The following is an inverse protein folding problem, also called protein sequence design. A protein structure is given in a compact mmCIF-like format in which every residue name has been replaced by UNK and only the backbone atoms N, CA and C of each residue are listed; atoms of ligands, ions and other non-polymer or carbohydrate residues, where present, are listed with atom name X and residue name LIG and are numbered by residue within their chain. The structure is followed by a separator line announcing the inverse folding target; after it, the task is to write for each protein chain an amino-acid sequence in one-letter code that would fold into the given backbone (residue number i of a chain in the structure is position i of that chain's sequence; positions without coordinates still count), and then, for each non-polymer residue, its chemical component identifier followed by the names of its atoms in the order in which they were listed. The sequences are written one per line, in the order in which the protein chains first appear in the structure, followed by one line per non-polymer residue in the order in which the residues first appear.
data_IF_141687305962
#
_entry.id   IF_141687305962
#
_cell.length_a   1.000
_cell.length_b   1.000
_cell.length_c   1.000
_cell.angle_alpha   90.00
_cell.angle_beta   90.00
_cell.angle_gamma   90.00
#
_symmetry.space_group_name_H-M   'P 1'
#
loop_
_entity.id
_entity.type
_entity.pdbx_description
1 polymer ?
#
# COMPACT_ATOMS: atom_id res chain seq x y z
N UNK A 1 -7.60 8.09 31.85
CA UNK A 1 -7.40 6.71 31.19
C UNK A 1 -6.09 6.50 30.67
N UNK A 2 -5.38 5.24 31.47
CA UNK A 2 -4.21 4.60 31.35
C UNK A 2 -4.39 4.79 29.66
N UNK A 3 -3.18 5.00 29.19
CA UNK A 3 -2.93 4.97 27.75
C UNK A 3 -2.45 3.58 27.17
N UNK A 4 -3.73 3.01 26.92
CA UNK A 4 -2.99 1.66 26.63
C UNK A 4 -2.37 1.44 25.18
N UNK A 5 -1.18 1.25 24.93
CA UNK A 5 -0.73 0.67 23.61
C UNK A 5 -1.33 -0.31 22.87
N UNK A 6 -2.24 0.08 21.48
CA UNK A 6 -2.71 -0.97 20.77
C UNK A 6 -2.08 -1.12 19.74
N UNK A 7 -3.12 -2.69 19.88
CA UNK A 7 -2.11 -3.89 19.14
C UNK A 7 -2.61 -3.98 17.97
N UNK A 8 -2.39 -3.79 16.73
CA UNK A 8 -3.20 -4.20 16.02
C UNK A 8 -2.46 -5.49 14.77
N UNK A 9 -3.65 -6.55 14.58
CA UNK A 9 -3.49 -7.67 13.53
C UNK A 9 -4.15 -7.39 12.52
N UNK A 10 -3.32 -7.59 10.98
CA UNK A 10 -3.99 -7.98 9.68
C UNK A 10 -4.89 -8.96 9.62
N UNK A 11 -6.16 -9.02 9.85
CA UNK A 11 -6.80 -9.97 8.94
C UNK A 11 -6.37 -10.21 7.87
N UNK A 12 -6.28 -11.77 7.44
CA UNK A 12 -6.62 -12.31 5.69
C UNK A 12 -7.12 -13.53 5.61
N UNK A 13 -6.92 -14.52 4.38
CA UNK A 13 -7.47 -15.96 4.62
C UNK A 13 -7.06 -16.94 4.94
N UNK A 14 -6.00 -16.44 6.44
CA UNK A 14 -5.46 -18.03 6.74
C UNK A 14 -5.43 -17.46 8.16
N UNK A 15 -6.30 -16.34 8.80
CA UNK A 15 -5.89 -16.01 10.40
C UNK A 15 -7.04 -15.60 11.10
N UNK A 16 -8.28 -15.91 10.30
CA UNK A 16 -9.82 -15.34 10.70
C UNK A 16 -10.25 -16.54 11.37
N UNK A 17 -9.65 -17.87 11.69
CA UNK A 17 -11.01 -18.50 12.48
C UNK A 17 -11.06 -18.38 14.07
N UNK A 18 -12.06 -18.90 14.40
CA UNK A 18 -12.47 -18.23 16.06
C UNK A 18 -11.07 -18.55 16.78
N UNK A 19 -10.54 -19.81 16.60
CA UNK A 19 -9.52 -20.05 17.58
C UNK A 19 -7.89 -19.15 17.79
N UNK A 20 -7.73 -19.13 16.28
CA UNK A 20 -6.53 -18.25 16.10
C UNK A 20 -6.75 -16.56 16.36
N UNK A 21 -7.74 -15.65 16.42
CA UNK A 21 -8.53 -14.61 16.64
C UNK A 21 -8.38 -14.72 18.10
N UNK A 22 -8.79 -15.58 19.25
CA UNK A 22 -8.94 -15.94 20.38
C UNK A 22 -7.81 -15.79 21.02
N UNK A 23 -6.82 -16.39 19.81
CA UNK A 23 -5.68 -16.75 20.36
C UNK A 23 -4.40 -15.78 20.49
N UNK A 24 -4.89 -14.58 19.09
CA UNK A 24 -4.29 -13.05 19.36
C UNK A 24 -4.48 -12.50 20.36
N UNK A 25 -6.11 -12.34 20.82
CA UNK A 25 -6.61 -11.76 21.78
C UNK A 25 -6.16 -11.72 22.73
N UNK A 26 -5.75 -12.59 23.18
CA UNK A 26 -5.05 -13.74 24.14
C UNK A 26 -3.63 -13.38 24.41
N UNK A 27 -2.67 -12.97 23.13
CA UNK A 27 -1.51 -12.76 23.06
C UNK A 27 -1.51 -11.12 23.47
N UNK A 28 -2.44 -10.36 23.15
CA UNK A 28 -2.51 -9.13 23.38
C UNK A 28 -2.93 -7.86 22.50
N UNK A 29 -3.33 -8.46 21.21
CA UNK A 29 -4.26 -7.80 20.29
C UNK A 29 -5.19 -6.80 20.67
N UNK A 30 -5.55 -6.02 20.28
CA UNK A 30 -6.65 -4.94 20.85
C UNK A 30 -7.25 -4.56 19.93
N UNK A 31 -7.01 -4.94 18.58
CA UNK A 31 -8.07 -4.54 17.31
C UNK A 31 -7.21 -5.27 15.83
N UNK A 32 -8.22 -4.97 14.95
CA UNK A 32 -7.49 -5.40 13.66
C UNK A 32 -7.87 -4.46 12.19
N UNK A 33 -6.79 -4.84 11.39
CA UNK A 33 -6.89 -4.15 10.59
C UNK A 33 -7.37 -5.11 9.08
N UNK A 34 -8.64 -4.41 8.37
CA UNK A 34 -8.71 -4.91 6.94
C UNK A 34 -8.20 -4.37 6.05
N UNK A 35 -7.41 -4.81 5.03
CA UNK A 35 -6.23 -4.30 3.89
C UNK A 35 -6.97 -4.73 2.44
N UNK A 36 -8.14 -3.29 2.39
CA UNK A 36 -9.04 -3.05 1.22
C UNK A 36 -8.46 -3.02 -0.31
N UNK A 37 -7.26 -3.31 -0.41
CA UNK A 37 -6.18 -3.35 -1.68
C UNK A 37 -6.00 -4.54 -2.88
N UNK A 38 -6.54 -5.45 -1.46
CA UNK A 38 -6.28 -7.24 -2.42
C UNK A 38 -8.08 -7.56 -1.61
N UNK A 39 -9.12 -7.05 -0.91
CA UNK A 39 -10.38 -7.56 -0.76
C UNK A 39 -11.16 -6.63 -0.81
N UNK A 40 -12.42 -7.16 -1.04
CA UNK A 40 -13.89 -6.24 -0.75
C UNK A 40 -14.30 -6.50 0.85
N UNK A 41 -14.53 -5.24 1.71
CA UNK A 41 -15.51 -5.64 2.85
C UNK A 41 -16.17 -6.40 2.87
N UNK A 42 -17.04 -6.97 1.83
CA UNK A 42 -18.01 -7.78 1.60
C UNK A 42 -17.89 -9.25 1.77
N UNK A 43 -16.32 -9.11 1.03
CA UNK A 43 -15.94 -10.92 0.95
C UNK A 43 -15.20 -11.27 2.48
N UNK A 44 -15.08 -9.92 2.99
CA UNK A 44 -14.50 -10.18 4.54
C UNK A 44 -15.69 -10.38 5.82
N UNK A 45 -16.88 -10.23 4.98
CA UNK A 45 -18.15 -10.91 6.25
C UNK A 45 -18.07 -12.26 6.81
N UNK A 46 -17.79 -13.26 6.59
CA UNK A 46 -17.51 -14.34 7.45
C UNK A 46 -16.24 -14.29 8.57
N UNK A 47 -15.17 -13.45 7.95
CA UNK A 47 -14.05 -13.15 9.00
C UNK A 47 -14.48 -12.42 10.24
N UNK A 48 -15.61 -11.40 9.67
CA UNK A 48 -16.20 -10.31 10.63
C UNK A 48 -17.27 -10.74 12.00
N UNK A 49 -17.65 -12.03 11.24
CA UNK A 49 -18.41 -12.59 12.06
C UNK A 49 -17.89 -13.57 13.12
N UNK A 50 -17.00 -14.31 12.74
CA UNK A 50 -15.63 -14.85 14.24
C UNK A 50 -15.41 -13.78 14.84
N UNK A 51 -14.57 -12.70 14.34
CA UNK A 51 -14.19 -11.32 15.37
C UNK A 51 -15.53 -11.40 16.37
N UNK A 52 -16.34 -10.97 15.86
CA UNK A 52 -17.66 -10.63 16.81
C UNK A 52 -17.94 -11.75 17.40
N UNK A 53 -18.39 -13.38 17.39
CA UNK A 53 -18.05 -13.88 18.59
C UNK A 53 -16.84 -14.35 19.49
N UNK A 54 -15.75 -13.87 18.92
CA UNK A 54 -14.79 -14.49 19.82
C UNK A 54 -14.91 -12.97 20.52
N UNK A 55 -15.19 -11.43 20.38
CA UNK A 55 -15.25 -10.23 20.71
C UNK A 55 -16.20 -10.27 21.99
N UNK A 56 -17.60 -11.24 21.85
CA UNK A 56 -18.32 -11.37 22.80
C UNK A 56 -18.33 -12.09 23.31
N UNK A 57 -17.94 -13.77 23.52
CA UNK A 57 -17.20 -14.79 24.03
C UNK A 57 -16.11 -14.42 25.13
N UNK A 58 -15.46 -13.08 25.01
CA UNK A 58 -14.57 -12.29 25.65
C UNK A 58 -14.48 -11.04 26.28
N UNK A 59 -16.11 -11.20 26.30
CA UNK A 59 -16.36 -9.34 26.82
C UNK A 59 -15.47 -8.29 26.20
N UNK A 60 -14.51 -8.32 25.47
CA UNK A 60 -14.10 -7.58 24.49
C UNK A 60 -14.99 -6.56 23.35
N UNK A 61 -14.11 -4.90 23.03
CA UNK A 61 -14.86 -4.55 22.05
C UNK A 61 -13.91 -3.99 21.52
N UNK A 62 -12.83 -4.84 19.91
CA UNK A 62 -11.68 -4.52 19.10
C UNK A 62 -12.40 -3.27 18.38
N UNK A 63 -11.20 -2.72 18.49
CA UNK A 63 -11.18 -2.09 16.98
C UNK A 63 -10.93 -2.62 16.03
N UNK A 64 -11.82 -1.86 14.89
CA UNK A 64 -11.84 -2.50 13.89
C UNK A 64 -11.45 -1.44 12.68
N UNK A 65 -10.32 -1.18 12.15
CA UNK A 65 -9.80 -0.43 11.23
C UNK A 65 -10.08 -1.00 9.70
N UNK A 66 -10.10 -0.37 8.80
CA UNK A 66 -10.09 -0.48 7.18
C UNK A 66 -9.41 0.34 6.80
N UNK A 67 -7.97 0.04 6.15
CA UNK A 67 -7.10 0.13 4.76
C UNK A 67 -7.57 0.89 3.49
N UNK A 68 -7.56 1.72 2.74
CA UNK A 68 -7.98 2.58 1.87
C UNK A 68 -7.50 1.43 1.15
N UNK A 69 -7.74 1.39 -0.01
CA UNK A 69 -7.08 1.79 -1.46
C UNK A 69 -6.33 2.61 -2.01
N UNK A 70 -6.76 3.41 -1.65
CA UNK A 70 -6.55 5.19 -2.42
C UNK A 70 -5.63 5.31 -3.02
N UNK A 71 -4.99 6.21 -3.65
CA UNK A 71 -4.93 6.92 -5.02
C UNK A 71 -2.96 6.64 -5.73
N UNK A 72 -3.14 4.99 -5.32
CA UNK A 72 -1.55 4.45 -5.91
C UNK A 72 -1.86 4.38 -7.41
N UNK A 73 -1.23 4.53 -8.59
CA UNK A 73 -1.31 4.63 -9.57
C UNK A 73 -0.75 2.59 -9.51
N UNK A 74 -2.19 2.08 -10.10
CA UNK A 74 -1.89 0.36 -10.65
C UNK A 74 -2.43 0.52 -12.10
N UNK A 75 -1.37 -0.47 -12.27
CA UNK A 75 -2.17 -1.45 -14.15
C UNK A 75 -3.32 -1.84 -13.77
N UNK A 76 -3.80 -1.97 -14.96
CA UNK A 76 -5.21 -2.05 -14.95
C UNK A 76 -5.19 -3.97 -15.08
N UNK A 77 -6.69 -4.65 -15.48
CA UNK A 77 -6.80 -5.82 -15.35
C UNK A 77 -5.69 -6.67 -16.61
N UNK A 78 -4.96 -7.57 -16.36
CA UNK A 78 -4.28 -8.36 -17.73
C UNK A 78 -5.44 -9.97 -17.52
N UNK A 79 -5.21 -10.41 -18.56
CA UNK A 79 -6.24 -11.71 -19.15
C UNK A 79 -5.69 -12.55 -18.72
N UNK A 80 -3.91 -13.16 -18.30
CA UNK A 80 -3.50 -13.87 -17.80
C UNK A 80 -2.00 -13.21 -16.92
N UNK A 81 -1.21 -13.73 -16.33
CA UNK A 81 -0.10 -12.91 -15.93
C UNK A 81 1.10 -12.92 -16.83
N UNK A 82 1.36 -11.79 -16.97
CA UNK A 82 2.40 -11.75 -18.19
C UNK A 82 3.74 -11.56 -17.97
N UNK A 83 4.44 -12.42 -18.53
CA UNK A 83 5.60 -12.84 -18.37
C UNK A 83 6.46 -12.03 -19.44
N UNK A 84 7.62 -11.01 -18.77
CA UNK A 84 8.39 -9.99 -19.37
C UNK A 84 9.86 -10.61 -18.86
N UNK A 85 10.59 -10.74 -20.45
CA UNK A 85 11.84 -11.03 -20.54
C UNK A 85 12.61 -9.86 -20.79
N UNK A 86 13.87 -9.48 -19.86
CA UNK A 86 14.87 -8.46 -19.97
C UNK A 86 14.81 -8.28 -21.33
N UNK A 87 15.02 -6.95 -21.88
CA UNK A 87 14.95 -6.58 -23.41
C UNK A 87 14.10 -6.54 -24.35
N UNK A 88 12.68 -7.14 -23.78
CA UNK A 88 11.71 -7.15 -24.51
C UNK A 88 10.87 -5.89 -24.84
N UNK A 89 10.19 -5.90 -25.93
CA UNK A 89 9.42 -4.52 -25.80
C UNK A 89 8.32 -4.47 -24.83
N UNK A 90 7.58 -3.94 -24.69
CA UNK A 90 6.26 -3.78 -24.04
C UNK A 90 5.69 -2.66 -24.72
N UNK A 91 4.17 -2.08 -24.66
CA UNK A 91 3.10 -1.19 -24.83
C UNK A 91 2.26 -0.57 -23.86
N UNK A 92 2.08 0.16 -23.22
CA UNK A 92 1.15 0.72 -22.34
C UNK A 92 0.54 1.33 -22.79
N UNK A 93 -1.24 1.62 -22.49
CA UNK A 93 -2.45 1.81 -23.42
C UNK A 93 -3.03 2.39 -21.70
N UNK A 94 -4.09 3.42 -21.84
CA UNK A 94 -5.44 3.70 -21.41
C UNK A 94 -5.97 2.33 -20.64
N UNK A 95 -6.00 2.25 -19.45
CA UNK A 95 -7.16 1.13 -19.25
C UNK A 95 -8.57 1.34 -19.77
N UNK A 96 -8.77 1.79 -19.98
CA UNK A 96 -10.30 2.86 -20.61
C UNK A 96 -10.11 1.92 -22.45
N UNK A 97 -9.35 2.11 -23.05
CA UNK A 97 -9.32 1.65 -24.20
C UNK A 97 -8.91 -0.08 -24.42
N UNK A 98 -8.40 -0.96 -22.95
CA UNK A 98 -8.75 -2.40 -22.80
C UNK A 98 -10.89 -2.39 -22.26
N UNK A 99 -11.35 -1.24 -21.70
CA UNK A 99 -12.70 -1.91 -21.39
C UNK A 99 -13.63 -1.70 -22.39
N UNK A 100 -13.66 -3.19 -23.04
CA UNK A 100 -15.00 -2.94 -24.37
C UNK A 100 -14.09 -3.63 -25.69
N UNK A 101 -12.78 -4.02 -25.65
CA UNK A 101 -11.78 -4.72 -26.69
C UNK A 101 -11.95 -6.51 -26.22
N UNK A 102 -12.50 -7.62 -26.11
CA UNK A 102 -11.92 -8.60 -26.57
C UNK A 102 -10.50 -8.65 -28.22
N UNK A 103 -9.36 -8.43 -27.59
CA UNK A 103 -9.39 -8.68 -28.88
C UNK A 103 -7.64 -9.22 -28.67
N UNK A 104 -8.20 -10.78 -29.43
CA UNK A 104 -7.55 -11.59 -30.10
C UNK A 104 -7.54 -11.10 -31.44
N UNK A 105 -7.25 -10.57 -31.88
CA UNK A 105 -7.26 -9.54 -33.70
C UNK A 105 -6.39 -9.13 -34.34
N UNK A 106 -6.11 -8.87 -35.75
CA UNK A 106 -4.96 -7.87 -36.33
C UNK A 106 -5.04 -6.68 -36.47
N UNK A 107 -6.08 -5.59 -36.21
CA UNK A 107 -6.81 -4.92 -37.21
C UNK A 107 -6.48 -3.38 -36.51
N UNK A 108 -5.88 -3.24 -35.08
CA UNK A 108 -4.86 -1.98 -35.35
C UNK A 108 -3.75 -1.89 -35.57
N UNK A 109 -3.17 -2.80 -35.53
CA UNK A 109 -1.75 -2.74 -36.31
C UNK A 109 -1.36 -2.27 -37.16
N UNK A 110 -2.36 -1.97 -37.99
CA UNK A 110 -1.90 -1.27 -39.53
C UNK A 110 -2.44 0.45 -39.63
N UNK A 111 -2.58 0.59 -38.67
CA UNK A 111 -2.86 2.43 -38.27
C UNK A 111 -1.37 3.00 -38.10
N UNK A 112 -0.78 2.22 -37.31
CA UNK A 112 0.81 2.84 -37.07
C UNK A 112 1.90 3.03 -38.43
N UNK A 113 1.82 1.58 -39.00
CA UNK A 113 2.53 1.20 -40.47
C UNK A 113 2.47 2.22 -41.27
N UNK A 114 1.66 3.00 -41.94
CA UNK A 114 0.97 3.73 -43.01
C UNK A 114 1.47 4.90 -43.38
N UNK A 115 2.14 5.11 -42.61
CA UNK A 115 2.57 7.04 -42.62
C UNK A 115 3.67 7.13 -42.73
N UNK A 116 5.12 5.88 -42.65
CA UNK A 116 6.56 5.95 -43.14
C UNK A 116 6.70 5.03 -44.75
N UNK A 117 5.59 5.31 -45.65
CA UNK A 117 6.32 4.88 -47.01
C UNK A 117 6.07 6.73 -47.77
N UNK A 118 7.02 7.58 -47.56
CA UNK A 118 7.56 8.32 -48.29
C UNK A 118 8.68 9.21 -47.87
N UNK A 119 10.37 8.47 -47.54
CA UNK A 119 11.18 8.85 -48.23
C UNK A 119 12.19 8.17 -48.38
N UNK A 120 13.18 8.41 -49.65
CA UNK A 120 13.76 8.00 -50.07
C UNK A 120 14.91 6.97 -49.29
N UNK A 121 15.48 5.76 -50.20
CA UNK A 121 16.62 4.95 -50.68
C UNK A 121 17.85 5.89 -50.06
N UNK A 122 18.47 5.28 -48.74
CA UNK A 122 19.62 4.37 -49.32
C UNK A 122 20.73 3.45 -47.73
N UNK A 123 21.64 2.37 -48.05
CA UNK A 123 22.37 1.64 -47.44
C UNK A 123 21.44 0.44 -46.49
N UNK A 124 21.90 -0.94 -46.58
CA UNK A 124 21.36 -2.00 -46.10
C UNK A 124 22.44 -2.19 -44.71
N UNK A 125 21.99 -2.59 -43.41
CA UNK A 125 22.38 -3.24 -42.74
C UNK A 125 21.45 -4.46 -42.80
N UNK A 126 21.71 -5.65 -42.02
CA UNK A 126 20.56 -6.77 -42.36
C UNK A 126 20.26 -6.61 -40.38
N UNK A 127 19.05 -6.12 -39.96
CA UNK A 127 18.27 -6.72 -39.21
C UNK A 127 17.68 -7.85 -39.03
N UNK A 128 17.69 -9.12 -38.51
CA UNK A 128 17.20 -10.20 -38.63
C UNK A 128 15.58 -9.55 -38.41
N UNK A 129 14.89 -10.25 -39.74
CA UNK A 129 13.18 -10.37 -38.99
C UNK A 129 13.10 -11.31 -38.44
N UNK A 130 12.42 -11.05 -37.43
CA UNK A 130 11.70 -11.58 -36.33
C UNK A 130 10.24 -11.82 -36.10
N UNK A 131 9.79 -13.49 -36.45
CA UNK A 131 8.30 -13.24 -36.53
C UNK A 131 7.84 -12.84 -35.73
N UNK A 132 6.61 -11.98 -35.94
CA UNK A 132 5.44 -12.52 -35.33
C UNK A 132 4.90 -12.52 -33.91
N UNK A 133 5.75 -11.85 -32.86
CA UNK A 133 5.66 -11.80 -31.68
C UNK A 133 4.50 -10.61 -31.49
N UNK A 134 3.19 -10.43 -30.99
CA UNK A 134 2.57 -9.15 -30.19
C UNK A 134 3.24 -8.86 -28.94
N UNK A 135 3.44 -7.59 -29.86
CA UNK A 135 4.26 -7.05 -28.39
C UNK A 135 3.60 -6.86 -27.15
N UNK A 136 3.18 -7.25 -26.26
CA UNK A 136 2.75 -7.00 -24.65
C UNK A 136 2.57 -5.83 -24.39
N UNK A 137 0.62 -5.85 -24.12
CA UNK A 137 0.14 -4.71 -23.57
C UNK A 137 -0.44 -4.86 -21.92
N UNK A 138 0.23 -3.65 -21.73
CA UNK A 138 0.33 -3.30 -19.98
C UNK A 138 -1.08 -2.09 -20.34
N UNK A 139 -2.19 -2.38 -19.82
CA UNK A 139 -3.06 -1.12 -19.49
C UNK A 139 -2.58 -0.45 -18.38
N UNK A 140 -2.67 1.02 -18.05
CA UNK A 140 -2.14 1.68 -17.02
C UNK A 140 -3.25 3.17 -17.05
N UNK A 141 -3.32 3.48 -15.92
CA UNK A 141 -4.26 5.05 -16.12
C UNK A 141 -3.99 5.81 -17.07
N UNK A 142 -4.78 6.31 -17.59
CA UNK A 142 -4.52 7.76 -18.44
C UNK A 142 -3.79 8.50 -17.87
N UNK A 143 -4.21 8.93 -16.44
CA UNK A 143 -3.51 10.21 -15.85
C UNK A 143 -2.13 10.01 -15.62
N UNK A 144 -1.25 8.92 -16.16
CA UNK A 144 0.42 8.29 -16.33
C UNK A 144 0.87 9.30 -17.66
N UNK A 145 -0.05 9.23 -18.54
CA UNK A 145 0.92 9.19 -19.90
C UNK A 145 1.57 10.84 -19.90
N UNK A 146 0.98 11.98 -19.30
CA UNK A 146 1.42 13.60 -19.18
C UNK A 146 2.60 13.50 -18.77
N UNK A 147 2.90 12.39 -17.67
CA UNK A 147 4.40 12.59 -17.15
C UNK A 147 5.33 11.93 -18.07
N UNK A 148 5.26 10.98 -18.96
CA UNK A 148 6.07 10.12 -19.45
C UNK A 148 6.92 10.62 -20.41
N UNK A 149 7.63 10.26 -20.66
CA UNK A 149 9.13 10.93 -21.70
C UNK A 149 10.07 9.84 -21.96
N UNK A 150 10.53 9.98 -22.90
CA UNK A 150 11.68 9.19 -23.58
C UNK A 150 12.69 9.34 -22.86
N UNK A 151 13.35 7.86 -22.92
CA UNK A 151 14.22 7.56 -21.51
C UNK A 151 13.51 7.65 -20.06
N UNK A 152 12.31 7.45 -19.74
CA UNK A 152 11.63 7.41 -18.19
C UNK A 152 11.80 6.18 -17.63
N UNK A 153 11.95 5.96 -16.63
CA UNK A 153 12.27 4.67 -15.74
C UNK A 153 10.92 4.81 -15.15
N UNK A 154 10.21 3.44 -15.02
CA UNK A 154 9.35 3.01 -14.76
C UNK A 154 9.35 1.58 -13.67
N UNK A 155 9.09 1.54 -12.78
CA UNK A 155 8.68 0.38 -11.77
C UNK A 155 7.42 -0.37 -11.53
N UNK A 156 7.19 -1.43 -11.98
CA UNK A 156 6.07 -2.23 -11.94
C UNK A 156 6.47 -3.46 -10.56
N UNK A 157 5.36 -3.45 -9.97
CA UNK A 157 4.69 -4.34 -8.96
C UNK A 157 6.27 -4.42 -7.72
N UNK A 158 6.28 -3.12 -7.03
CA UNK A 158 7.04 -2.59 -6.09
C UNK A 158 8.42 -2.56 -6.53
N UNK A 159 8.86 -2.15 -8.04
CA UNK A 159 10.01 -2.55 -8.33
C UNK A 159 10.79 -3.46 -8.57
N UNK A 160 9.44 -4.96 -8.85
CA UNK A 160 10.38 -6.40 -8.99
C UNK A 160 10.77 -6.14 -10.59
N UNK A 161 9.63 -5.36 -11.14
CA UNK A 161 10.00 -5.80 -12.95
C UNK A 161 10.33 -3.52 -13.61
N UNK A 162 11.20 -3.54 -14.15
CA UNK A 162 11.92 -2.37 -14.66
C UNK A 162 11.37 -2.15 -16.00
N UNK A 163 11.26 -1.02 -16.47
CA UNK A 163 10.53 -0.51 -18.06
C UNK A 163 11.57 0.70 -18.00
N UNK A 164 11.95 1.42 -19.84
CA UNK A 164 12.18 2.16 -19.81
C UNK A 164 11.60 2.66 -21.12
N UNK A 165 11.08 3.88 -21.00
CA UNK A 165 10.04 4.25 -22.11
C UNK A 165 11.21 4.54 -23.21
N UNK A 166 11.07 3.86 -23.91
CA UNK A 166 11.68 3.98 -25.39
C UNK A 166 10.87 4.74 -26.48
N UNK A 167 9.24 5.34 -26.26
CA UNK A 167 8.59 6.24 -27.47
C UNK A 167 7.25 6.66 -26.90
N UNK A 168 7.13 7.90 -26.64
CA UNK A 168 5.74 8.65 -26.14
C UNK A 168 4.68 8.80 -27.31
N UNK A 169 3.89 8.07 -27.75
CA UNK A 169 3.00 8.50 -28.88
C UNK A 169 2.48 10.34 -28.54
N UNK A 170 2.62 10.98 -29.75
CA UNK A 170 2.32 12.54 -29.62
C UNK A 170 0.59 12.41 -29.67
N UNK A 171 0.07 11.72 -30.03
CA UNK A 171 -1.27 11.89 -30.63
C UNK A 171 -2.24 11.29 -29.64
N UNK A 172 -1.89 10.15 -29.15
CA UNK A 172 -2.76 9.64 -28.40
C UNK A 172 -2.23 8.97 -27.18
N UNK A 173 -2.95 8.60 -26.10
CA UNK A 173 -2.52 8.43 -24.43
C UNK A 173 -2.15 6.67 -24.73
N UNK A 174 -0.41 6.82 -25.17
CA UNK A 174 0.17 6.12 -25.53
C UNK A 174 1.85 5.62 -25.42
N UNK A 175 2.25 4.61 -25.11
CA UNK A 175 3.57 4.58 -24.98
C UNK A 175 4.37 3.15 -25.41
N UNK A 176 5.53 3.17 -25.71
CA UNK A 176 6.44 1.92 -25.62
C UNK A 176 7.35 2.19 -24.50
N UNK A 177 8.00 0.72 -24.20
CA UNK A 177 8.65 0.72 -23.19
C UNK A 177 9.50 -0.62 -23.84
N UNK A 178 11.30 -0.50 -22.93
CA UNK A 178 11.83 -1.88 -23.13
C UNK A 178 11.77 -2.20 -21.51
N UNK A 179 11.88 -3.83 -21.11
CA UNK A 179 12.38 -4.64 -19.75
C UNK A 179 13.70 -4.26 -19.63
N UNK A 180 13.70 -3.48 -18.38
CA UNK A 180 15.31 -3.55 -18.17
C UNK A 180 15.36 -4.15 -17.32
N UNK A 181 14.46 -4.70 -16.69
CA UNK A 181 14.46 -6.27 -15.74
C UNK A 181 13.16 -6.63 -15.44
N UNK A 182 13.30 -7.76 -15.66
CA UNK A 182 11.90 -8.85 -16.32
C UNK A 182 11.17 -9.70 -14.92
N UNK A 183 10.27 -10.22 -15.67
CA UNK A 183 9.40 -10.70 -14.12
C UNK A 183 8.36 -11.40 -14.63
N UNK A 184 7.03 -11.79 -13.71
CA UNK A 184 5.64 -12.33 -13.98
C UNK A 184 5.14 -10.76 -13.76
N UNK A 185 4.17 -9.85 -14.01
CA UNK A 185 3.66 -9.41 -13.84
C UNK A 185 2.04 -9.60 -14.19
N UNK A 186 1.13 -9.71 -13.00
CA UNK A 186 0.21 -9.90 -12.50
C UNK A 186 -1.10 -8.81 -12.16
N UNK A 187 -2.07 -8.81 -12.70
CA UNK A 187 -3.19 -7.81 -12.84
C UNK A 187 -2.96 -6.79 -11.32
N UNK A 188 -3.29 -5.90 -11.16
CA UNK A 188 -3.48 -4.57 -10.50
C UNK A 188 -2.37 -4.27 -9.55
N UNK A 189 -1.29 -4.61 -10.07
CA UNK A 189 0.21 -4.52 -9.35
C UNK A 189 0.58 -2.35 -9.28
N UNK A 190 1.42 -2.20 -8.81
CA UNK A 190 1.66 -0.75 -8.77
C UNK A 190 2.64 -0.47 -10.11
N UNK A 191 2.69 0.87 -9.93
CA UNK A 191 3.12 1.54 -11.27
C UNK A 191 3.85 3.09 -10.83
N UNK A 192 4.93 3.22 -10.53
CA UNK A 192 5.75 4.37 -9.91
C UNK A 192 6.94 4.79 -11.54
N UNK A 193 6.62 6.04 -11.57
CA UNK A 193 7.67 6.59 -12.37
C UNK A 193 8.50 7.71 -11.84
N UNK A 194 10.10 6.83 -12.49
CA UNK A 194 11.09 7.29 -11.23
C UNK A 194 11.21 9.13 -10.98
N UNK A 195 11.02 9.70 -10.05
CA UNK A 195 11.08 11.36 -9.62
C UNK A 195 10.31 11.96 -10.10
N UNK A 196 8.69 11.53 -10.37
CA UNK A 196 7.87 11.86 -10.60
C UNK A 196 6.68 11.69 -9.86
N UNK A 197 5.76 12.45 -8.86
CA UNK A 197 4.43 11.96 -8.45
C UNK A 197 3.28 12.41 -9.58
N UNK A 198 2.56 11.73 -9.92
CA UNK A 198 1.53 11.56 -10.44
C UNK A 198 -0.07 12.26 -9.76
N UNK A 199 -0.69 13.04 -9.86
CA UNK A 199 -1.92 14.04 -9.35
C UNK A 199 -2.83 13.28 -9.73
N UNK A 200 -3.16 12.13 -8.88
CA UNK A 200 -4.87 10.75 -8.29
C UNK A 200 -5.38 11.66 -7.31
N UNK A 201 -6.81 11.14 -7.63
CA UNK A 201 -7.95 11.42 -6.62
C UNK A 201 -7.63 11.05 -5.38
N UNK A 202 -7.74 11.86 -4.11
CA UNK A 202 -7.76 10.97 -2.80
C UNK A 202 -8.12 9.79 -2.63
N UNK A 203 -9.50 9.78 -3.14
CA UNK A 203 -10.45 8.75 -2.79
C UNK A 203 -10.46 7.82 -4.52
N UNK A 204 -10.38 6.25 -4.67
CA UNK A 204 -10.96 5.83 -5.61
C UNK A 204 -12.72 5.76 -5.27
N UNK A 205 -12.90 5.58 -6.73
CA UNK A 205 -14.29 4.93 -6.95
C UNK A 205 -15.04 3.85 -5.75
N UNK A 206 -13.85 3.01 -6.02
CA UNK A 206 -14.15 1.67 -4.90
C UNK A 206 -13.88 2.05 -3.41
N UNK A 207 -13.08 2.78 -2.91
CA UNK A 207 -13.33 3.45 -1.49
C UNK A 207 -14.33 4.27 -1.19
N UNK A 208 -15.13 4.88 -2.36
CA UNK A 208 -16.64 5.80 -2.13
C UNK A 208 -17.83 4.41 -1.99
N UNK A 209 -17.18 2.82 -2.90
CA UNK A 209 -18.63 1.93 -2.39
C UNK A 209 -18.37 1.38 -0.90
N UNK A 210 -16.80 1.34 -0.71
CA UNK A 210 -16.20 0.72 0.43
C UNK A 210 -16.91 1.66 1.72
N UNK A 211 -16.72 2.85 1.47
CA UNK A 211 -17.41 3.95 2.46
C UNK A 211 -18.94 4.04 2.76
N UNK A 212 -19.65 3.48 2.33
CA UNK A 212 -21.14 3.34 2.41
C UNK A 212 -21.81 2.00 3.30
N UNK A 213 -20.53 1.10 3.21
CA UNK A 213 -20.94 0.26 3.96
C UNK A 213 -19.96 -0.20 5.19
N UNK A 214 -19.08 0.96 5.53
CA UNK A 214 -19.06 0.88 7.21
C UNK A 214 -19.47 0.69 8.13
N UNK A 215 -20.53 1.61 8.15
CA UNK A 215 -21.29 1.35 9.17
C UNK A 215 -21.82 -0.20 9.92
N UNK A 216 -22.17 -1.14 8.48
CA UNK A 216 -22.72 -2.27 8.52
C UNK A 216 -21.73 -2.82 9.08
N UNK A 217 -20.63 -3.32 9.17
CA UNK A 217 -19.40 -3.66 9.29
C UNK A 217 -18.70 -3.34 10.82
N UNK A 218 -18.98 -2.00 11.74
CA UNK A 218 -18.77 -1.61 12.95
C UNK A 218 -17.49 -1.10 13.00
N UNK A 219 -16.99 -0.86 12.20
CA UNK A 219 -15.78 -0.20 11.50
C UNK A 219 -14.99 0.86 12.44
N UNK A 220 -13.95 1.38 12.87
CA UNK A 220 -13.98 2.41 13.97
C UNK A 220 -13.25 3.20 13.76
N UNK A 221 -12.41 2.72 12.71
CA UNK A 221 -11.50 3.83 12.18
C UNK A 221 -10.96 3.55 10.26
N UNK A 222 -10.73 4.65 9.81
CA UNK A 222 -10.39 4.61 8.32
C UNK A 222 -8.59 4.72 7.88
N UNK A 223 -8.17 4.34 7.42
CA UNK A 223 -6.68 4.23 7.26
C UNK A 223 -6.77 4.90 5.80
N UNK A 224 -6.24 6.15 5.51
CA UNK A 224 -6.14 6.41 3.82
C UNK A 224 -4.51 6.65 3.90
N UNK A 225 -4.48 6.05 2.56
CA UNK A 225 -3.00 5.71 2.23
C UNK A 225 -2.38 6.90 1.17
N UNK A 226 -1.28 7.23 1.13
CA UNK A 226 -0.63 8.20 0.64
C UNK A 226 -0.79 9.18 0.41
N UNK A 227 -1.06 9.81 2.31
CA UNK A 227 -1.54 11.22 2.03
C UNK A 227 -0.24 12.27 2.04
N UNK A 228 -0.96 13.27 1.33
CA UNK A 228 0.16 13.96 0.53
C UNK A 228 -0.07 15.69 0.82
N UNK A 229 -1.18 15.53 2.02
CA UNK A 229 -1.50 17.08 2.16
C UNK A 229 -2.84 17.45 2.72
N UNK A 230 -3.11 18.30 3.61
CA UNK A 230 -4.22 18.53 4.21
C UNK A 230 -5.80 18.20 3.47
N UNK A 231 -5.61 18.84 2.25
CA UNK A 231 -6.89 18.60 1.62
C UNK A 231 -7.11 17.03 1.46
N UNK A 232 -6.38 16.10 1.45
CA UNK A 232 -6.64 14.38 0.68
C UNK A 232 -7.52 14.25 2.46
N UNK A 233 -7.27 14.75 3.77
CA UNK A 233 -7.85 14.72 4.71
C UNK A 233 -8.97 15.15 5.01
N UNK A 234 -9.41 16.08 4.36
CA UNK A 234 -10.59 17.25 4.30
C UNK A 234 -11.04 16.37 3.45
N UNK A 235 -10.96 16.00 2.05
CA UNK A 235 -11.48 15.01 1.30
C UNK A 235 -12.29 14.09 1.85
N UNK A 236 -11.36 12.53 2.75
CA UNK A 236 -11.97 11.82 3.17
C UNK A 236 -12.99 12.37 4.63
N UNK A 237 -12.79 13.27 5.31
CA UNK A 237 -13.83 13.65 6.38
C UNK A 237 -14.99 14.30 5.75
N UNK A 238 -14.85 15.20 4.30
CA UNK A 238 -16.25 15.32 3.74
C UNK A 238 -17.01 14.02 3.39
N UNK A 239 -16.60 12.71 3.22
CA UNK A 239 -16.60 12.07 2.40
C UNK A 239 -17.42 11.09 3.37
N UNK A 240 -17.14 10.94 5.00
CA UNK A 240 -17.24 10.09 5.80
C UNK A 240 -18.98 11.16 6.07
N UNK A 241 -18.53 12.56 6.62
CA UNK A 241 -19.72 13.12 7.16
C UNK A 241 -21.31 12.77 5.93
N UNK A 242 -20.52 12.90 4.83
CA UNK A 242 -21.80 12.72 3.73
C UNK A 242 -22.32 11.09 3.49
N UNK A 243 -21.85 9.95 4.08
CA UNK A 243 -21.96 8.69 5.15
C UNK A 243 -22.79 8.50 6.36
N UNK A 244 -22.84 9.77 7.04
CA UNK A 244 -23.08 9.68 8.32
C UNK A 244 -22.26 9.15 9.21
N UNK A 245 -20.75 9.17 8.94
CA UNK A 245 -19.32 8.32 9.86
C UNK A 245 -18.67 9.34 10.27
N UNK A 246 -19.60 11.11 10.42
CA UNK A 246 -18.48 11.58 11.29
C UNK A 246 -17.49 11.13 12.50
N UNK A 247 -18.19 9.99 13.47
CA UNK A 247 -17.46 9.52 14.47
C UNK A 247 -16.34 8.48 14.04
N UNK A 248 -16.29 8.25 12.79
CA UNK A 248 -15.07 7.25 12.37
C UNK A 248 -13.88 7.76 12.65
N UNK A 249 -12.78 7.60 13.07
CA UNK A 249 -11.24 7.84 13.35
C UNK A 249 -10.61 7.91 11.95
N UNK A 250 -9.97 8.88 11.97
CA UNK A 250 -9.20 8.86 10.57
C UNK A 250 -7.87 8.54 10.58
N UNK A 251 -6.79 7.95 9.94
CA UNK A 251 -5.41 7.20 10.11
C UNK A 251 -5.06 7.91 8.88
N UNK A 252 -4.33 8.86 9.39
CA UNK A 252 -3.40 9.46 7.82
C UNK A 252 -2.23 8.42 7.76
N UNK A 253 -1.79 7.91 6.68
CA UNK A 253 -0.43 7.28 6.55
C UNK A 253 0.36 7.73 5.60
N UNK A 254 1.12 8.22 6.84
CA UNK A 254 2.48 8.79 6.06
C UNK A 254 3.23 7.42 5.05
N UNK A 255 3.53 7.66 3.82
CA UNK A 255 4.10 6.79 2.91
C UNK A 255 5.07 7.33 2.03
N UNK A 256 4.93 8.62 1.55
CA UNK A 256 5.86 9.28 0.87
C UNK A 256 6.82 10.83 1.73
N UNK A 257 7.27 11.28 0.43
CA UNK A 257 8.24 12.35 0.99
C UNK A 257 7.21 13.60 1.62
N UNK A 258 6.29 13.91 0.45
CA UNK A 258 5.52 14.98 0.48
C UNK A 258 3.90 14.85 1.86
N UNK A 259 4.17 13.96 2.10
CA UNK A 259 3.43 13.79 3.72
C UNK A 259 4.55 13.94 4.91
N UNK A 260 5.75 13.86 4.74
CA UNK A 260 6.63 13.83 5.96
C UNK A 260 6.78 15.22 5.77
N UNK A 261 6.96 16.14 4.41
CA UNK A 261 7.42 17.85 4.70
C UNK A 261 5.62 18.47 4.93
N UNK A 262 4.98 18.13 4.64
CA UNK A 262 3.71 18.51 5.00
C UNK A 262 3.31 18.35 6.51
N UNK A 263 3.55 17.19 7.24
CA UNK A 263 3.28 16.17 8.40
C UNK A 263 2.22 17.40 9.20
N UNK A 264 3.10 18.40 10.03
CA UNK A 264 2.14 19.65 10.92
C UNK A 264 0.84 20.23 10.67
N UNK A 265 0.81 20.24 8.84
CA UNK A 265 -0.41 20.75 8.52
C UNK A 265 -1.69 19.11 8.35
N UNK A 266 -0.99 18.11 8.36
CA UNK A 266 -1.81 16.94 8.35
C UNK A 266 -2.50 16.63 10.01
N UNK A 267 -1.64 17.10 10.70
CA UNK A 267 -2.03 16.82 12.65
C UNK A 267 -3.34 17.29 12.41
N UNK A 268 -4.19 18.53 12.68
CA UNK A 268 -5.70 18.87 13.18
C UNK A 268 -6.46 18.12 12.27
N UNK A 269 -6.15 17.11 11.28
CA UNK A 269 -7.15 16.62 10.17
C UNK A 269 -7.45 15.08 10.19
N UNK A 270 -6.34 14.71 10.84
CA UNK A 270 -6.35 13.55 11.11
C UNK A 270 -6.92 13.06 12.89
N UNK A 271 -6.92 11.99 13.67
CA UNK A 271 -7.44 11.39 14.92
C UNK A 271 -6.03 10.79 15.28
N UNK A 272 -5.02 10.00 14.14
CA UNK A 272 -3.80 9.32 13.99
C UNK A 272 -2.95 9.16 13.06
N UNK A 273 -1.64 9.68 13.00
CA UNK A 273 -0.37 9.44 12.07
C UNK A 273 -0.04 8.18 11.63
N UNK A 274 0.03 7.29 11.01
CA UNK A 274 0.66 6.11 10.67
C UNK A 274 1.81 6.13 10.01
N UNK A 275 2.96 5.87 10.55
CA UNK A 275 4.41 5.64 9.61
C UNK A 275 4.10 4.34 9.41
N UNK A 276 4.31 4.35 7.90
CA UNK A 276 4.40 3.44 7.07
C UNK A 276 5.30 3.29 6.43
N UNK A 277 6.51 2.28 7.10
CA UNK A 277 8.13 2.30 6.69
C UNK A 277 8.38 1.50 5.93
N UNK A 278 7.82 0.75 5.03
CA UNK A 278 8.08 -0.09 3.85
C UNK A 278 7.62 1.18 2.58
N UNK A 279 6.52 1.64 2.69
CA UNK A 279 6.50 3.16 1.40
C UNK A 279 7.57 3.76 1.76
N UNK A 280 7.71 4.24 3.10
CA UNK A 280 8.78 5.39 2.99
C UNK A 280 10.19 5.21 2.88
N UNK A 281 10.82 3.87 3.14
CA UNK A 281 11.74 3.05 2.83
C UNK A 281 11.79 2.83 1.35
N UNK A 282 11.31 3.23 -0.03
CA UNK A 282 10.60 3.63 -1.23
C UNK A 282 11.00 4.77 -1.52
N UNK A 283 10.61 5.93 -0.68
CA UNK A 283 10.29 7.27 -0.75
C UNK A 283 11.85 7.61 -0.47
N UNK A 284 12.67 7.46 0.29
CA UNK A 284 13.41 7.52 1.17
C UNK A 284 15.25 7.06 0.88
N UNK A 285 16.30 7.36 0.80
CA UNK A 285 17.59 6.14 0.97
C UNK A 285 17.26 5.81 2.20
N UNK A 286 17.67 4.00 2.78
CA UNK A 286 17.19 3.55 3.55
C UNK A 286 18.53 4.02 4.58
N UNK A 287 19.46 4.40 5.14
CA UNK A 287 20.16 4.70 5.79
C UNK A 287 18.91 6.10 6.59
N UNK A 288 18.14 6.97 5.41
CA UNK A 288 17.64 8.24 6.17
C UNK A 288 16.33 7.57 6.64
N UNK A 289 16.10 6.49 7.01
CA UNK A 289 14.59 6.03 7.17
C UNK A 289 14.33 6.12 8.71
N UNK A 290 15.12 5.45 9.13
CA UNK A 290 15.28 5.97 10.50
C UNK A 290 14.91 7.19 11.29
N UNK A 291 16.49 8.05 10.44
CA UNK A 291 15.77 9.49 11.21
C UNK A 291 14.43 9.83 10.80
N UNK A 292 13.91 9.76 9.77
CA UNK A 292 12.75 10.29 9.08
C UNK A 292 11.48 9.43 10.08
N UNK A 293 11.50 8.31 10.72
CA UNK A 293 10.73 7.78 11.40
C UNK A 293 10.55 8.36 12.89
N UNK A 294 11.88 9.00 13.30
CA UNK A 294 12.05 9.83 14.81
C UNK A 294 11.48 11.59 14.11
N UNK A 295 12.00 11.76 13.19
CA UNK A 295 11.11 13.27 12.80
C UNK A 295 9.84 13.13 12.97
N UNK A 296 9.11 12.60 12.54
CA UNK A 296 7.47 11.98 12.25
C UNK A 296 7.15 12.17 14.20
N UNK A 297 7.71 10.98 14.50
CA UNK A 297 7.40 10.67 15.85
C UNK A 297 7.73 11.73 17.06
N UNK A 298 8.60 12.44 17.01
CA UNK A 298 9.04 13.64 17.31
C UNK A 298 7.70 15.01 17.26
N UNK A 299 7.74 15.00 16.35
CA UNK A 299 6.33 15.91 15.75
C UNK A 299 4.84 15.49 16.13
N UNK A 300 4.77 14.06 16.03
CA UNK A 300 3.05 14.29 16.97
C UNK A 300 3.26 13.95 18.02
N UNK A 301 4.59 13.94 18.67
CA UNK A 301 4.64 13.99 20.21
C UNK A 301 4.76 15.90 20.24
N UNK A 302 5.16 16.43 19.96
CA UNK A 302 4.97 17.77 19.92
C UNK A 302 3.42 18.58 20.22
N UNK A 303 2.89 17.57 19.12
CA UNK A 303 1.46 18.03 18.72
C UNK A 303 -0.15 17.46 19.25
N UNK A 304 1.02 16.81 19.72
CA UNK A 304 -0.04 15.98 21.37
C UNK A 304 -0.84 14.63 20.38
N UNK A 305 -0.50 14.21 18.87
CA UNK A 305 -1.05 13.69 17.81
C UNK A 305 -0.71 11.93 17.93
N UNK A 306 -1.50 11.38 18.86
CA UNK A 306 -1.07 9.81 18.61
C UNK A 306 -0.29 9.72 17.37
N UNK A 307 0.70 8.56 17.20
CA UNK A 307 0.95 7.51 16.42
C UNK A 307 1.36 6.19 15.94
N UNK A 308 0.76 5.67 15.05
CA UNK A 308 1.50 4.57 15.30
C UNK A 308 2.62 3.99 14.28
N UNK A 309 3.31 2.75 14.59
CA UNK A 309 4.47 2.39 13.72
C UNK A 309 4.04 1.02 12.86
N UNK A 310 4.34 0.86 11.68
CA UNK A 310 3.82 -0.46 10.86
C UNK A 310 4.72 -0.51 9.80
N UNK A 311 4.31 -1.94 9.53
CA UNK A 311 5.04 -2.57 8.46
C UNK A 311 6.42 -3.19 8.83
N UNK A 312 7.44 -4.04 8.61
CA UNK A 312 8.63 -4.70 8.66
C UNK A 312 8.46 -4.91 10.08
N UNK A 313 7.60 -5.27 11.14
CA UNK A 313 7.86 -4.89 12.47
C UNK A 313 8.62 -6.78 12.96
N UNK A 314 7.48 -7.70 12.35
CA UNK A 314 8.14 -8.82 12.70
C UNK A 314 7.83 -9.91 11.64
N UNK A 315 8.40 -9.16 10.03
CA UNK A 315 8.50 -9.66 9.01
C UNK A 315 8.88 -11.33 8.82
N UNK A 316 10.29 -10.98 9.90
CA UNK A 316 10.78 -12.60 9.39
C UNK A 316 10.06 -13.75 9.90
N UNK A 317 8.70 -12.91 10.97
CA UNK A 317 8.18 -14.05 11.47
C UNK A 317 6.70 -14.53 10.39
N UNK A 318 6.72 -14.19 9.25
CA UNK A 318 5.23 -14.39 8.34
C UNK A 318 6.20 -16.05 8.47
N UNK A 319 7.31 -16.52 7.78
CA UNK A 319 7.79 -17.52 7.36
C UNK A 319 9.07 -18.41 8.84
N UNK A 320 8.83 -17.67 9.65
CA UNK A 320 9.85 -18.61 10.62
C UNK A 320 9.29 -18.16 12.25
N UNK A 321 9.38 -19.38 13.33
CA UNK A 321 8.79 -19.15 14.54
C UNK A 321 9.25 -18.01 15.29
N UNK A 322 10.71 -17.62 15.51
CA UNK A 322 11.42 -16.74 16.23
C UNK A 322 11.28 -15.73 14.91
N UNK A 323 11.58 -14.30 15.80
CA UNK A 323 12.13 -13.29 15.12
C UNK A 323 13.72 -13.02 15.04
N UNK A 324 13.87 -12.17 14.25
CA UNK A 324 15.51 -11.52 14.30
C UNK A 324 15.67 -10.67 15.52
N UNK A 325 16.60 -10.45 16.50
CA UNK A 325 17.11 -9.40 17.40
C UNK A 325 16.69 -8.15 16.67
N UNK A 326 16.76 -8.04 15.61
CA UNK A 326 17.24 -6.31 15.31
C UNK A 326 15.43 -6.07 15.08
N UNK A 327 14.63 -7.16 14.79
CA UNK A 327 13.04 -6.84 14.66
C UNK A 327 12.84 -6.33 16.24
N UNK A 328 12.86 -7.35 17.16
CA UNK A 328 13.06 -7.10 18.77
C UNK A 328 13.41 -5.48 18.71
N UNK A 329 14.33 -5.06 18.77
CA UNK A 329 15.11 -4.27 18.96
C UNK A 329 13.98 -2.63 18.26
N UNK A 330 13.54 -2.89 16.92
CA UNK A 330 13.21 -1.85 15.93
C UNK A 330 12.00 -1.71 17.32
N UNK A 331 11.04 -2.74 16.97
CA UNK A 331 9.43 -2.28 18.04
C UNK A 331 9.81 -2.22 19.39
N UNK A 332 11.24 -2.43 20.53
CA UNK A 332 11.28 -1.49 21.38
C UNK A 332 12.02 -0.21 21.24
N UNK A 333 12.30 0.16 20.17
CA UNK A 333 13.04 1.64 20.22
C UNK A 333 11.53 2.03 19.73
N UNK A 334 10.58 1.70 18.48
CA UNK A 334 9.14 2.21 18.62
C UNK A 334 8.48 2.71 19.50
N UNK A 335 8.25 1.95 20.67
CA UNK A 335 7.37 2.19 21.83
C UNK A 335 8.56 3.56 22.29
N UNK A 336 9.40 3.37 22.52
CA UNK A 336 10.33 4.39 23.26
C UNK A 336 10.30 5.67 22.74
N UNK A 337 10.45 6.03 21.52
CA UNK A 337 10.15 7.05 20.70
C UNK A 337 8.59 7.30 20.61
N UNK A 338 7.43 6.83 21.41
CA UNK A 338 6.48 7.13 21.59
C UNK A 338 5.16 6.70 21.32
N UNK A 339 5.80 5.63 20.38
CA UNK A 339 4.65 5.15 19.56
C UNK A 339 2.85 4.49 20.08
N UNK A 340 1.55 4.84 20.09
CA UNK A 340 0.94 5.05 20.48
C UNK A 340 -0.10 3.56 20.28
N UNK A 341 0.36 3.10 19.31
CA UNK A 341 -0.14 1.75 18.63
C UNK A 341 1.19 1.38 17.47
N UNK A 342 0.91 -0.06 16.78
CA UNK A 342 1.37 -0.77 16.57
C UNK A 342 0.65 -1.65 15.59
N UNK A 343 1.41 -2.32 14.82
CA UNK A 343 0.63 -2.99 13.96
C UNK A 343 1.61 -4.14 13.07
N UNK A 344 0.68 -5.12 13.20
CA UNK A 344 1.69 -6.08 11.78
C UNK A 344 0.78 -6.54 11.12
N UNK A 345 1.68 -6.84 9.68
CA UNK A 345 0.54 -6.76 8.34
C UNK A 345 0.75 -8.33 7.92
N UNK A 346 1.71 -8.83 6.66
CA UNK A 346 1.69 -9.89 6.41
C UNK A 346 1.88 -11.00 7.35
N UNK A 347 2.59 -10.97 8.35
CA UNK A 347 2.61 -11.66 9.50
C UNK A 347 1.78 -12.62 10.24
N UNK A 348 0.56 -11.70 10.29
CA UNK A 348 -0.95 -12.46 10.67
C UNK A 348 -1.77 -12.16 9.69
N UNK A 349 -1.17 -11.75 8.51
CA UNK A 349 -2.72 -11.88 7.75
C UNK A 349 -2.59 -12.75 6.71
N UNK A 350 -1.13 -13.68 6.76
CA UNK A 350 -0.74 -14.57 5.59
C UNK A 350 0.55 -15.46 6.22
N UNK A 351 0.74 -15.15 7.18
CA UNK A 351 1.56 -15.23 8.09
C UNK A 351 1.47 -17.39 8.71
N UNK A 352 3.00 -18.15 8.86
CA UNK A 352 2.67 -19.32 9.48
C UNK A 352 2.65 -19.52 11.24
N UNK A 353 3.07 -18.34 11.26
CA UNK A 353 3.32 -17.65 12.63
C UNK A 353 2.03 -16.79 13.73
N UNK A 354 0.68 -16.56 13.21
CA UNK A 354 0.33 -15.18 13.55
C UNK A 354 -0.16 -15.07 14.84
N UNK A 355 -0.55 -16.18 15.92
CA UNK A 355 -0.62 -15.93 17.19
C UNK A 355 0.89 -15.82 18.28
N UNK A 356 2.43 -16.34 17.63
CA UNK A 356 3.58 -16.09 18.15
C UNK A 356 3.71 -14.34 17.38
N UNK A 357 4.02 -14.24 16.47
CA UNK A 357 3.96 -13.18 15.73
C UNK A 357 3.27 -11.71 17.19
N UNK A 358 1.92 -12.10 17.44
CA UNK A 358 1.68 -11.08 17.98
C UNK A 358 1.93 -11.50 19.91
N UNK A 359 2.00 -12.56 20.09
CA UNK A 359 2.66 -12.20 21.28
C UNK A 359 4.14 -11.65 21.11
N UNK A 360 4.88 -11.67 20.31
CA UNK A 360 6.68 -11.23 20.20
C UNK A 360 6.45 -9.85 20.58
N UNK A 361 5.12 -9.14 19.44
CA UNK A 361 4.89 -8.23 19.48
C UNK A 361 4.86 -7.22 21.31
N UNK A 362 3.74 -7.89 21.66
CA UNK A 362 3.03 -7.23 22.60
C UNK A 362 3.73 -8.23 23.76
N UNK A 363 4.48 -8.51 23.90
CA UNK A 363 5.90 -8.55 25.32
C UNK A 363 6.66 -8.07 24.93
N UNK A 364 7.36 -7.69 23.40
CA UNK A 364 8.04 -6.65 23.66
C UNK A 364 7.98 -4.93 23.92
N UNK A 365 6.52 -4.92 23.45
CA UNK A 365 6.00 -3.98 23.91
C UNK A 365 5.90 -3.50 24.93
N UNK A 366 5.46 -4.19 25.67
CA UNK A 366 4.92 -3.93 27.39
C UNK A 366 6.65 -3.96 28.19
N UNK A 367 7.41 -4.66 27.59
CA UNK A 367 9.18 -4.91 28.33
C UNK A 367 9.56 -2.96 27.79
N UNK A 368 9.63 -2.53 26.44
CA UNK A 368 9.74 -1.37 26.24
C UNK A 368 8.99 -0.35 26.99
N UNK A 369 7.85 -0.49 27.45
CA UNK A 369 6.69 0.48 28.36
C UNK A 369 7.58 0.17 29.95
N UNK A 370 7.82 -1.15 29.93
CA UNK A 370 8.28 -0.91 31.67
C UNK A 370 9.69 -0.52 31.78
N UNK A 371 10.48 -0.88 31.13
CA UNK A 371 11.64 0.15 30.85
C UNK A 371 11.95 1.27 30.81
N UNK A 372 10.96 2.45 30.31
CA UNK A 372 10.65 3.65 29.96
C UNK A 372 9.72 4.04 30.58
N UNK A 373 9.17 3.48 32.07
CA UNK A 373 8.63 3.70 33.13
C UNK A 373 9.67 3.80 34.34
N UNK A 374 10.79 2.75 34.71
CA UNK A 374 11.95 2.88 35.41
C UNK A 374 13.06 3.84 34.86
N UNK A 375 12.96 4.05 33.11
CA UNK A 375 14.43 4.70 33.37
C UNK A 375 13.78 6.44 33.92
N UNK A 376 12.39 6.92 33.72
CA UNK A 376 11.90 7.68 34.20
C UNK A 376 12.27 8.35 35.90
N UNK A 377 12.94 7.14 36.43
CA UNK A 377 13.47 7.15 38.08
C UNK A 377 14.84 7.87 38.15
N UNK A 378 15.35 7.54 36.81
CA UNK A 378 16.59 7.49 36.69
C UNK A 378 17.50 8.99 36.38
N UNK A 379 16.47 9.96 35.75
CA UNK A 379 16.85 10.91 35.04
C UNK A 379 15.86 11.94 35.91
#
# INVERSE_FOLDING_TARGET
MKKTLELYGTLGPTDHSTEILNDMFQAGMTGLRLNLSHTNLADCEPWLENLYAVAEKRHIVPDLLVDLQGPEVRIGILKEPLPLSDGSAVRLCPIAAMAGKSISSPAENERFSMEEKNVSSTEKSPVPANSGMKVPVIPVPEAVFPYLKEGQTLRLDDGNIILTVTKVSPALPAAEARVAAGGVLSSRKSLAIDGVSVELPTLTAQDFENLKVLQKYRVTGVMLPFVRGREDLINLKKALMDNRLSHIRIFAKIENRQGVEQLSSLLPHCDQIVIARGDLGNAYPLPKLPGVQKQIARTCLAFKKPFMVVTQMLASMAEHPVPTRAEVSDIFNAVLDGASSLMLTGETAAGRYPVEAMQVLSDTSFEALRYRMESKFFL
#
